data_IF_422242823961
#
_entry.id   IF_422242823961
#
_cell.length_a   1.000
_cell.length_b   1.000
_cell.length_c   1.000
_cell.angle_alpha   90.00
_cell.angle_beta   90.00
_cell.angle_gamma   90.00
#
_symmetry.space_group_name_H-M   'P 1'
#
loop_
_entity.id
_entity.type
_entity.pdbx_description
1 polymer ?
#
# COMPACT_ATOMS: atom_id res chain seq x y z
N UNK A 1 4.03 3.40 0.24
CA UNK A 1 3.19 2.63 -0.66
C UNK A 1 3.99 1.52 -1.35
N UNK A 2 3.28 0.66 -2.07
CA UNK A 2 3.95 -0.43 -2.77
C UNK A 2 2.96 -1.41 -3.37
N UNK A 3 3.48 -2.42 -4.07
CA UNK A 3 2.64 -3.43 -4.69
C UNK A 3 1.65 -4.02 -3.69
N UNK A 4 0.38 -4.03 -4.05
CA UNK A 4 -0.66 -4.57 -3.18
C UNK A 4 -1.70 -5.34 -3.98
N UNK A 5 -2.34 -6.30 -3.33
CA UNK A 5 -3.36 -7.12 -3.98
C UNK A 5 -4.77 -6.60 -3.67
N UNK A 6 -5.22 -5.64 -4.46
CA UNK A 6 -6.54 -5.06 -4.26
C UNK A 6 -7.04 -4.36 -5.53
N UNK A 7 -8.35 -4.20 -5.64
CA UNK A 7 -8.95 -3.54 -6.80
C UNK A 7 -10.04 -2.56 -6.38
N UNK A 8 -9.62 -1.35 -6.02
CA UNK A 8 -10.57 -0.32 -5.60
C UNK A 8 -9.94 1.06 -5.70
N UNK A 9 -10.78 2.07 -5.88
CA UNK A 9 -10.31 3.45 -5.99
C UNK A 9 -10.16 4.09 -4.62
N UNK A 10 -8.91 4.42 -4.28
CA UNK A 10 -8.62 5.04 -2.98
C UNK A 10 -8.63 6.57 -3.09
N UNK A 11 -8.74 7.23 -1.94
CA UNK A 11 -8.75 8.69 -1.90
C UNK A 11 -7.34 9.26 -1.91
N UNK A 12 -7.23 10.54 -1.62
CA UNK A 12 -5.93 11.21 -1.60
C UNK A 12 -4.86 10.32 -0.97
N UNK A 13 -3.61 10.55 -1.34
CA UNK A 13 -2.51 9.76 -0.82
C UNK A 13 -2.52 9.74 0.71
N UNK A 14 -1.81 8.77 1.29
CA UNK A 14 -1.73 8.62 2.74
C UNK A 14 -0.92 9.74 3.40
N UNK A 15 0.35 9.47 3.69
CA UNK A 15 1.22 10.45 4.31
C UNK A 15 2.17 11.06 3.30
N UNK A 16 2.68 10.22 2.40
CA UNK A 16 3.62 10.68 1.37
C UNK A 16 3.04 10.45 -0.02
N UNK A 17 3.64 11.11 -1.02
CA UNK A 17 3.19 10.98 -2.40
C UNK A 17 3.39 9.56 -2.90
N UNK A 18 2.29 8.82 -3.05
CA UNK A 18 2.35 7.45 -3.53
C UNK A 18 2.94 7.39 -4.94
N UNK A 19 4.00 6.60 -5.09
CA UNK A 19 4.67 6.46 -6.37
C UNK A 19 4.06 5.33 -7.18
N UNK A 20 2.88 4.88 -6.77
CA UNK A 20 2.19 3.79 -7.46
C UNK A 20 2.26 3.98 -8.98
N UNK A 21 1.93 5.18 -9.45
CA UNK A 21 1.98 5.46 -10.87
C UNK A 21 3.36 5.27 -11.45
N UNK A 22 4.34 5.98 -10.91
CA UNK A 22 5.70 5.89 -11.39
C UNK A 22 6.44 4.73 -10.73
N UNK A 23 7.76 4.76 -10.79
CA UNK A 23 8.59 3.71 -10.20
C UNK A 23 8.71 3.88 -8.70
N UNK A 24 8.17 2.92 -7.94
CA UNK A 24 8.22 2.99 -6.49
C UNK A 24 9.61 2.58 -5.98
N UNK A 25 10.33 1.82 -6.78
CA UNK A 25 11.67 1.37 -6.42
C UNK A 25 12.50 2.52 -5.84
N UNK A 26 12.19 3.74 -6.28
CA UNK A 26 12.90 4.92 -5.82
C UNK A 26 12.38 5.37 -4.46
N UNK A 27 11.07 5.53 -4.36
CA UNK A 27 10.43 5.95 -3.12
C UNK A 27 10.36 4.81 -2.12
N UNK A 28 9.79 3.69 -2.55
CA UNK A 28 9.66 2.52 -1.69
C UNK A 28 10.97 2.20 -0.99
N UNK A 29 12.08 2.43 -1.69
CA UNK A 29 13.40 2.17 -1.14
C UNK A 29 13.61 2.94 0.17
N UNK A 30 13.02 4.12 0.25
CA UNK A 30 13.14 4.96 1.44
C UNK A 30 12.21 4.47 2.54
N UNK A 31 11.02 4.03 2.16
CA UNK A 31 10.04 3.52 3.12
C UNK A 31 10.51 2.22 3.74
N UNK A 32 11.14 1.37 2.93
CA UNK A 32 11.63 0.10 3.42
C UNK A 32 10.85 -1.07 2.87
N UNK A 33 10.26 -0.89 1.69
CA UNK A 33 9.47 -1.94 1.04
C UNK A 33 10.13 -2.39 -0.25
N UNK A 34 11.39 -2.81 -0.17
CA UNK A 34 12.12 -3.27 -1.33
C UNK A 34 11.49 -4.53 -1.93
N UNK A 35 10.55 -5.12 -1.19
CA UNK A 35 9.86 -6.33 -1.64
C UNK A 35 8.97 -6.01 -2.84
N UNK A 36 8.77 -4.73 -3.11
CA UNK A 36 7.93 -4.30 -4.23
C UNK A 36 8.70 -3.40 -5.18
N UNK A 37 8.60 -3.68 -6.48
CA UNK A 37 9.29 -2.88 -7.48
C UNK A 37 8.73 -3.16 -8.87
N UNK A 38 9.05 -2.29 -9.83
CA UNK A 38 8.58 -2.45 -11.19
C UNK A 38 7.06 -2.28 -11.28
N UNK A 39 6.49 -1.64 -10.27
CA UNK A 39 5.05 -1.42 -10.21
C UNK A 39 4.71 0.03 -10.57
N UNK A 40 4.16 0.22 -11.77
CA UNK A 40 3.79 1.56 -12.23
C UNK A 40 2.35 1.57 -12.74
N UNK A 41 1.42 1.97 -11.86
CA UNK A 41 0.01 2.04 -12.22
C UNK A 41 -0.72 3.09 -11.38
N UNK A 42 -1.87 3.53 -11.88
CA UNK A 42 -2.65 4.52 -11.16
C UNK A 42 -3.08 4.05 -9.80
N UNK A 43 -4.22 4.57 -9.33
CA UNK A 43 -4.75 4.19 -8.02
C UNK A 43 -5.39 2.81 -8.07
N UNK A 44 -4.57 1.78 -8.29
CA UNK A 44 -5.06 0.41 -8.35
C UNK A 44 -3.96 -0.54 -8.80
N UNK A 45 -3.58 -1.45 -7.91
CA UNK A 45 -2.54 -2.42 -8.21
C UNK A 45 -2.86 -3.77 -7.58
N UNK A 46 -2.40 -4.85 -8.23
CA UNK A 46 -2.64 -6.20 -7.73
C UNK A 46 -1.35 -6.99 -7.66
N UNK A 47 -0.92 -7.31 -6.44
CA UNK A 47 0.31 -8.07 -6.24
C UNK A 47 0.55 -8.32 -4.76
N UNK A 48 1.25 -9.41 -4.45
CA UNK A 48 1.55 -9.76 -3.07
C UNK A 48 2.96 -9.33 -2.68
N UNK A 49 3.24 -9.37 -1.38
CA UNK A 49 4.56 -8.97 -0.88
C UNK A 49 5.23 -10.12 -0.14
N UNK A 50 6.56 -10.17 -0.22
CA UNK A 50 7.33 -11.21 0.44
C UNK A 50 7.37 -11.00 1.95
N UNK A 51 6.34 -11.46 2.64
CA UNK A 51 6.27 -11.31 4.09
C UNK A 51 6.23 -12.67 4.77
N UNK A 52 6.31 -12.66 6.10
CA UNK A 52 6.30 -13.89 6.89
C UNK A 52 5.18 -13.87 7.93
N UNK A 53 5.01 -12.72 8.58
CA UNK A 53 3.99 -12.55 9.61
C UNK A 53 2.64 -13.06 9.11
N UNK A 54 1.71 -13.26 10.04
CA UNK A 54 0.38 -13.74 9.70
C UNK A 54 -0.44 -12.64 9.03
N UNK A 55 -0.57 -11.51 9.72
CA UNK A 55 -1.33 -10.38 9.18
C UNK A 55 -0.56 -9.68 8.08
N UNK A 56 0.71 -9.40 8.33
CA UNK A 56 1.56 -8.73 7.34
C UNK A 56 1.79 -9.61 6.13
N UNK A 57 1.30 -10.85 6.19
CA UNK A 57 1.44 -11.79 5.10
C UNK A 57 1.39 -11.08 3.74
N UNK A 58 0.43 -10.17 3.61
CA UNK A 58 0.27 -9.41 2.37
C UNK A 58 1.43 -8.42 2.19
N UNK A 59 1.11 -7.14 2.23
CA UNK A 59 2.12 -6.09 2.07
C UNK A 59 2.01 -5.05 3.18
N UNK A 60 1.26 -3.99 2.91
CA UNK A 60 1.07 -2.92 3.88
C UNK A 60 -0.39 -2.80 4.29
N UNK A 61 -1.28 -3.22 3.41
CA UNK A 61 -2.72 -3.16 3.67
C UNK A 61 -3.04 -3.68 5.07
N UNK A 62 -2.13 -4.50 5.60
CA UNK A 62 -2.32 -5.07 6.94
C UNK A 62 -2.56 -3.98 7.97
N UNK A 63 -1.50 -3.56 8.65
CA UNK A 63 -1.60 -2.51 9.66
C UNK A 63 -0.69 -1.34 9.34
N UNK A 64 0.42 -1.62 8.66
CA UNK A 64 1.37 -0.58 8.29
C UNK A 64 0.66 0.72 7.95
N UNK A 65 -0.32 0.64 7.05
CA UNK A 65 -1.08 1.81 6.64
C UNK A 65 -1.66 2.53 7.86
N UNK A 66 -2.62 1.90 8.51
CA UNK A 66 -3.27 2.47 9.69
C UNK A 66 -2.23 2.90 10.72
N UNK A 67 -1.00 2.40 10.55
CA UNK A 67 0.09 2.72 11.47
C UNK A 67 0.64 4.11 11.19
N UNK A 68 0.72 4.47 9.92
CA UNK A 68 1.23 5.78 9.51
C UNK A 68 0.43 6.33 8.33
N UNK A 69 0.34 5.55 7.27
CA UNK A 69 -0.39 5.96 6.08
C UNK A 69 -1.79 6.45 6.44
N UNK A 70 -2.52 5.63 7.20
CA UNK A 70 -3.87 5.97 7.62
C UNK A 70 -3.89 6.48 9.06
N UNK A 71 -4.53 7.61 9.28
CA UNK A 71 -4.63 8.20 10.61
C UNK A 71 -6.04 8.10 11.15
N UNK A 72 -6.16 7.77 12.44
CA UNK A 72 -7.46 7.64 13.08
C UNK A 72 -8.23 8.96 13.04
N UNK A 73 -7.53 10.03 12.70
CA UNK A 73 -8.14 11.36 12.62
C UNK A 73 -9.18 11.41 11.50
N UNK A 74 -8.83 10.87 10.34
CA UNK A 74 -9.73 10.85 9.20
C UNK A 74 -9.38 9.72 8.23
N UNK A 75 -9.09 8.55 8.78
CA UNK A 75 -8.74 7.39 7.96
C UNK A 75 -9.93 6.94 7.12
N UNK A 76 -9.72 6.83 5.82
CA UNK A 76 -10.76 6.40 4.91
C UNK A 76 -10.19 6.05 3.54
N UNK A 77 -10.59 4.89 3.02
CA UNK A 77 -10.11 4.43 1.72
C UNK A 77 -10.93 3.25 1.22
N UNK A 78 -10.70 2.87 -0.03
CA UNK A 78 -11.43 1.76 -0.63
C UNK A 78 -10.47 0.61 -1.00
N UNK A 79 -10.96 -0.61 -0.92
CA UNK A 79 -10.16 -1.78 -1.24
C UNK A 79 -11.04 -3.00 -1.47
N UNK A 80 -10.41 -4.15 -1.73
CA UNK A 80 -11.13 -5.38 -1.97
C UNK A 80 -10.97 -6.35 -0.81
N UNK A 81 -11.59 -7.52 -0.91
CA UNK A 81 -11.52 -8.53 0.14
C UNK A 81 -10.06 -8.79 0.53
N UNK A 82 -9.58 -8.04 1.52
CA UNK A 82 -8.21 -8.19 1.99
C UNK A 82 -8.15 -8.20 3.51
N UNK A 83 -6.98 -8.49 4.06
CA UNK A 83 -6.79 -8.52 5.51
C UNK A 83 -7.92 -7.79 6.22
N UNK A 84 -7.70 -6.51 6.50
CA UNK A 84 -8.70 -5.69 7.18
C UNK A 84 -9.20 -4.58 6.27
N UNK A 85 -8.28 -3.70 5.85
CA UNK A 85 -8.63 -2.59 4.98
C UNK A 85 -7.79 -1.35 5.32
N UNK A 86 -6.52 -1.38 4.92
CA UNK A 86 -5.61 -0.28 5.18
C UNK A 86 -4.57 -0.15 4.08
N UNK A 87 -4.99 0.35 2.92
CA UNK A 87 -4.09 0.51 1.78
C UNK A 87 -3.14 1.69 2.01
N UNK A 88 -2.33 2.00 1.00
CA UNK A 88 -1.38 3.10 1.09
C UNK A 88 -1.87 4.30 0.30
N UNK A 89 -1.46 4.40 -0.96
CA UNK A 89 -1.87 5.50 -1.82
C UNK A 89 -3.28 5.96 -1.49
#
# INVERSE_FOLDING_TARGET
AGMKTIELHITLQPQVLDTQGQTLTRAVHDLGYAQVNDIRVGKVLYMTVDEVSDEKVHNIITTLSEKLFANTVIEEYSYKVLDDEKENA
#
